data_IF_923506633491
#
_entry.id   IF_923506633491
#
_cell.length_a   1.000
_cell.length_b   1.000
_cell.length_c   1.000
_cell.angle_alpha   90.00
_cell.angle_beta   90.00
_cell.angle_gamma   90.00
#
_symmetry.space_group_name_H-M   'P 1'
#
loop_
_entity.id
_entity.type
_entity.pdbx_description
1 polymer ?
#
# COMPACT_ATOMS: atom_id res chain seq x y z
N UNK A 1 -17.77 -61.50 -12.44
CA UNK A 1 -16.58 -61.80 -11.54
C UNK A 1 -16.46 -59.97 -11.51
N UNK A 2 -16.96 -60.03 -10.02
CA UNK A 2 -16.05 -58.75 -9.33
C UNK A 2 -15.26 -58.36 -8.41
N UNK A 3 -14.30 -58.08 -8.05
CA UNK A 3 -13.95 -57.75 -6.36
C UNK A 3 -14.81 -57.04 -5.53
N UNK A 4 -14.78 -57.68 -4.48
CA UNK A 4 -15.09 -56.83 -3.34
C UNK A 4 -14.21 -55.86 -2.77
N UNK A 5 -14.74 -55.08 -2.49
CA UNK A 5 -13.73 -53.72 -1.76
C UNK A 5 -13.94 -53.81 0.15
N UNK A 6 -12.63 -54.44 0.63
CA UNK A 6 -12.85 -54.26 2.36
C UNK A 6 -13.38 -52.96 3.13
N UNK A 7 -13.55 -52.65 3.84
CA UNK A 7 -13.67 -52.03 5.27
C UNK A 7 -13.65 -50.95 5.25
N UNK A 8 -14.07 -49.81 5.36
CA UNK A 8 -14.23 -48.62 5.66
C UNK A 8 -14.31 -48.74 7.64
N UNK A 9 -13.03 -48.48 8.34
CA UNK A 9 -13.35 -49.14 9.78
C UNK A 9 -13.65 -47.48 10.51
N UNK A 10 -15.03 -47.82 11.05
CA UNK A 10 -15.70 -46.56 11.93
C UNK A 10 -14.61 -46.60 12.98
N UNK A 11 -14.71 -45.26 13.17
CA UNK A 11 -13.09 -44.55 14.34
C UNK A 11 -14.01 -44.64 15.60
N UNK A 12 -15.58 -44.66 15.70
CA UNK A 12 -16.42 -44.27 16.70
C UNK A 12 -16.92 -45.72 17.52
N UNK A 13 -16.20 -46.62 17.33
CA UNK A 13 -16.89 -48.17 18.16
C UNK A 13 -16.14 -48.34 19.36
N UNK A 14 -14.71 -48.00 19.23
CA UNK A 14 -14.10 -48.68 20.87
C UNK A 14 -13.09 -47.55 21.74
N UNK A 15 -14.34 -46.01 21.82
CA UNK A 15 -14.10 -45.68 23.11
C UNK A 15 -14.95 -46.31 24.29
N UNK A 16 -13.69 -46.37 25.27
CA UNK A 16 -14.44 -47.07 26.42
C UNK A 16 -15.59 -46.62 27.26
N UNK A 17 -16.54 -47.57 27.27
CA UNK A 17 -17.53 -47.18 28.29
C UNK A 17 -17.46 -46.23 29.52
N UNK A 18 -16.28 -46.51 30.28
CA UNK A 18 -16.22 -46.28 31.37
C UNK A 18 -15.57 -43.82 30.84
N UNK A 19 -14.96 -44.35 30.10
CA UNK A 19 -14.20 -42.91 29.35
C UNK A 19 -15.31 -41.79 29.14
N UNK A 20 -16.26 -42.09 28.61
CA UNK A 20 -17.41 -41.72 27.90
C UNK A 20 -18.28 -41.54 29.45
N UNK A 21 -18.76 -42.48 30.04
CA UNK A 21 -18.88 -42.17 31.51
C UNK A 21 -18.70 -41.05 32.41
N UNK A 22 -17.21 -41.05 32.39
CA UNK A 22 -16.27 -40.00 32.95
C UNK A 22 -16.75 -38.39 32.46
N UNK A 23 -16.68 -38.61 30.94
CA UNK A 23 -16.78 -37.03 30.16
C UNK A 23 -18.13 -36.68 30.32
N UNK A 24 -18.77 -37.35 30.21
CA UNK A 24 -20.35 -36.82 30.77
C UNK A 24 -20.19 -36.50 32.23
N UNK A 25 -19.70 -37.22 33.23
CA UNK A 25 -19.70 -36.61 34.55
C UNK A 25 -19.13 -35.52 34.48
N UNK A 26 -17.51 -35.29 34.02
CA UNK A 26 -17.09 -34.09 34.02
C UNK A 26 -17.66 -32.60 33.45
N UNK A 27 -18.38 -33.38 32.07
CA UNK A 27 -19.31 -32.06 31.36
C UNK A 27 -20.40 -31.67 32.56
N UNK A 28 -20.83 -32.43 33.36
CA UNK A 28 -22.16 -32.09 34.46
C UNK A 28 -21.39 -31.11 35.48
N UNK A 29 -20.11 -31.27 36.18
CA UNK A 29 -19.62 -30.36 37.37
C UNK A 29 -18.62 -29.99 36.71
N UNK A 30 -18.97 -29.29 35.83
CA UNK A 30 -18.08 -27.93 35.01
C UNK A 30 -19.09 -27.01 35.64
N UNK A 31 -18.55 -25.79 36.00
CA UNK A 31 -19.47 -24.69 36.78
C UNK A 31 -19.98 -24.25 34.64
N UNK A 32 -21.82 -24.23 34.73
CA UNK A 32 -22.10 -23.54 33.87
C UNK A 32 -21.92 -22.16 33.58
N UNK A 33 -20.65 -21.55 33.38
CA UNK A 33 -20.64 -20.28 32.77
C UNK A 33 -21.79 -19.84 32.19
N UNK A 34 -22.68 -19.73 33.00
CA UNK A 34 -24.37 -18.48 32.31
C UNK A 34 -23.51 -17.52 31.47
N UNK A 35 -23.63 -17.87 30.10
CA UNK A 35 -23.45 -16.74 29.11
C UNK A 35 -24.72 -15.48 29.90
N UNK A 36 -24.32 -14.64 29.81
CA UNK A 36 -25.48 -13.83 30.17
C UNK A 36 -26.54 -13.90 29.28
N UNK A 37 -28.39 -14.95 29.51
CA UNK A 37 -29.03 -14.71 28.43
C UNK A 37 -29.00 -13.13 27.98
N UNK A 38 -29.86 -13.47 26.45
CA UNK A 38 -30.04 -12.26 25.80
C UNK A 38 -30.86 -11.27 25.77
N UNK A 39 -31.78 -11.54 27.62
CA UNK A 39 -32.39 -10.38 28.06
C UNK A 39 -32.36 -9.34 29.12
N UNK A 40 -31.04 -8.71 29.81
CA UNK A 40 -30.78 -7.83 29.61
C UNK A 40 -29.67 -7.34 30.19
N UNK A 41 -28.92 -6.97 28.76
CA UNK A 41 -28.61 -5.71 28.56
C UNK A 41 -29.20 -4.62 28.61
N UNK A 42 -28.63 -3.48 28.83
CA UNK A 42 -29.79 -1.98 29.19
C UNK A 42 -29.98 -2.02 27.59
N UNK A 43 -31.43 -1.85 27.55
CA UNK A 43 -32.30 -1.68 26.12
C UNK A 43 -31.51 -0.27 25.54
N UNK A 44 -30.62 -0.35 24.56
CA UNK A 44 -29.65 0.71 24.10
C UNK A 44 -30.64 1.72 24.02
N UNK A 45 -30.20 3.21 24.11
CA UNK A 45 -30.91 4.01 23.90
C UNK A 45 -31.84 4.10 22.44
N UNK A 46 -32.81 5.13 22.48
CA UNK A 46 -33.61 4.21 21.33
C UNK A 46 -33.30 5.17 19.93
N UNK A 47 -32.94 4.42 19.00
CA UNK A 47 -32.34 4.95 17.50
C UNK A 47 -33.84 6.18 17.40
N UNK A 48 -33.64 7.36 17.29
CA UNK A 48 -34.71 7.87 16.98
C UNK A 48 -34.54 8.50 16.00
N UNK A 49 -35.59 8.57 15.00
CA UNK A 49 -35.85 7.96 14.00
C UNK A 49 -35.77 9.92 13.22
N UNK A 50 -35.98 10.53 13.92
CA UNK A 50 -35.62 12.15 13.50
C UNK A 50 -34.14 11.98 13.45
N UNK A 51 -33.02 11.43 14.20
CA UNK A 51 -31.93 11.92 14.08
C UNK A 51 -30.92 11.29 12.55
N UNK A 52 -30.28 12.11 12.12
CA UNK A 52 -29.93 12.02 11.06
C UNK A 52 -28.52 12.35 11.39
N UNK A 53 -28.11 12.58 12.23
CA UNK A 53 -26.37 12.34 12.65
C UNK A 53 -26.27 11.49 13.71
N UNK A 54 -25.70 10.57 13.28
CA UNK A 54 -24.56 9.93 14.32
C UNK A 54 -23.28 9.99 14.15
N UNK A 55 -22.58 9.48 15.59
CA UNK A 55 -21.25 9.25 16.02
C UNK A 55 -20.93 7.54 15.91
N UNK A 56 -19.58 7.34 15.30
CA UNK A 56 -19.09 6.02 16.03
C UNK A 56 -19.50 5.46 17.21
N UNK A 57 -19.11 6.57 18.50
CA UNK A 57 -19.52 6.31 19.58
C UNK A 57 -20.85 5.65 19.78
N UNK A 58 -21.81 5.84 19.26
CA UNK A 58 -23.15 4.96 18.92
C UNK A 58 -23.59 3.42 19.11
N UNK A 59 -22.26 3.40 18.26
CA UNK A 59 -22.34 1.92 18.09
C UNK A 59 -21.42 0.97 18.84
N UNK A 60 -20.43 1.71 20.15
CA UNK A 60 -19.25 1.02 20.34
C UNK A 60 -19.71 0.27 22.03
N UNK A 61 -21.21 -0.07 21.92
CA UNK A 61 -21.31 -1.01 22.53
C UNK A 61 -22.41 -2.06 22.47
N UNK A 62 -22.18 -2.45 20.99
CA UNK A 62 -22.95 -3.52 19.91
C UNK A 62 -22.02 -3.79 19.81
N UNK A 63 -22.48 -5.42 19.78
CA UNK A 63 -21.44 -6.17 18.78
C UNK A 63 -22.18 -7.60 18.50
N UNK A 64 -21.92 -8.32 17.19
CA UNK A 64 -22.45 -9.30 16.62
C UNK A 64 -24.02 -9.05 15.51
N UNK A 65 -24.70 -9.78 16.04
CA UNK A 65 -26.34 -9.14 15.81
C UNK A 65 -26.78 -8.07 15.65
N UNK A 66 -26.52 -7.54 17.03
CA UNK A 66 -27.39 -6.03 17.77
C UNK A 66 -26.66 -5.27 17.40
N UNK A 67 -25.36 -4.95 16.95
CA UNK A 67 -24.41 -4.12 15.90
C UNK A 67 -24.96 -3.89 14.80
N UNK A 68 -25.07 -5.02 13.51
CA UNK A 68 -25.83 -5.10 12.49
C UNK A 68 -27.06 -4.69 12.36
N UNK A 69 -28.16 -4.59 13.39
CA UNK A 69 -29.57 -4.20 13.52
C UNK A 69 -29.51 -3.03 13.12
N UNK A 70 -28.50 -2.25 14.89
CA UNK A 70 -28.32 -0.79 15.14
C UNK A 70 -28.10 -0.30 13.50
N UNK A 71 -26.96 -0.41 13.16
CA UNK A 71 -26.41 0.44 12.28
C UNK A 71 -27.02 0.25 10.92
N UNK A 72 -27.96 -0.89 10.12
CA UNK A 72 -29.36 -0.76 9.76
C UNK A 72 -30.32 0.37 10.05
N UNK A 73 -30.82 0.02 10.94
CA UNK A 73 -32.08 1.12 11.79
C UNK A 73 -31.19 2.42 11.96
N UNK A 74 -29.99 2.74 12.34
CA UNK A 74 -29.45 4.56 12.38
C UNK A 74 -29.38 4.74 10.76
N UNK A 75 -29.08 3.87 9.97
CA UNK A 75 -28.57 4.68 8.85
C UNK A 75 -29.34 4.53 7.72
N UNK A 76 -30.05 2.90 7.63
CA UNK A 76 -31.05 3.45 6.35
C UNK A 76 -32.69 3.04 6.60
N UNK A 77 -32.75 3.21 8.12
CA UNK A 77 -33.79 3.43 8.98
C UNK A 77 -35.07 2.69 8.65
N UNK A 78 -34.32 1.22 8.54
CA UNK A 78 -35.22 0.03 8.35
C UNK A 78 -34.53 -1.13 9.35
N UNK A 79 -35.10 -2.14 9.16
CA UNK A 79 -34.25 -3.42 9.88
C UNK A 79 -33.62 -3.70 8.48
N UNK A 80 -32.67 -4.73 9.00
CA UNK A 80 -31.91 -5.23 7.71
C UNK A 80 -32.33 -6.65 7.25
N UNK A 81 -32.45 -6.41 6.20
CA UNK A 81 -33.11 -8.32 5.58
C UNK A 81 -32.48 -9.41 6.36
N UNK A 82 -32.91 -10.02 6.47
CA UNK A 82 -32.16 -11.60 6.31
C UNK A 82 -31.03 -11.97 5.74
N UNK A 83 -31.06 -11.89 4.35
CA UNK A 83 -29.56 -11.85 3.49
C UNK A 83 -28.81 -10.52 3.81
N UNK A 84 -29.17 -9.36 4.57
CA UNK A 84 -28.38 -8.24 4.40
C UNK A 84 -27.35 -8.67 5.89
N UNK A 85 -28.37 -9.05 6.79
CA UNK A 85 -28.12 -9.64 8.13
C UNK A 85 -26.85 -10.77 8.27
N UNK A 86 -27.45 -11.69 7.37
CA UNK A 86 -26.40 -12.93 7.15
C UNK A 86 -25.04 -12.67 6.54
N UNK A 87 -24.94 -11.79 5.51
CA UNK A 87 -23.58 -11.21 4.45
C UNK A 87 -23.27 -10.48 6.06
N UNK A 88 -23.65 -9.70 6.26
CA UNK A 88 -22.84 -8.58 7.04
C UNK A 88 -22.77 -9.38 8.71
N UNK A 89 -22.88 -10.34 9.21
CA UNK A 89 -22.62 -11.33 10.10
C UNK A 89 -21.22 -12.52 9.84
N UNK A 90 -21.49 -12.71 8.48
CA UNK A 90 -20.29 -13.83 7.92
C UNK A 90 -19.75 -12.51 7.92
N UNK A 91 -19.13 -12.01 7.68
CA UNK A 91 -18.31 -10.80 7.43
C UNK A 91 -17.41 -10.12 8.42
N UNK A 92 -18.44 -9.98 9.56
CA UNK A 92 -17.93 -9.86 10.70
C UNK A 92 -17.10 -11.11 11.36
N UNK A 93 -17.37 -12.22 11.37
CA UNK A 93 -17.09 -13.53 11.33
C UNK A 93 -15.42 -13.59 10.77
N UNK A 94 -15.85 -13.71 9.40
CA UNK A 94 -14.29 -13.54 8.97
C UNK A 94 -13.28 -12.51 9.20
N UNK A 95 -13.11 -11.69 10.15
CA UNK A 95 -12.34 -10.97 11.12
C UNK A 95 -12.75 -9.05 10.54
N UNK A 96 -13.84 -8.64 9.45
CA UNK A 96 -13.95 -7.69 8.81
C UNK A 96 -13.73 -6.51 10.11
N UNK A 97 -13.64 -5.53 9.45
CA UNK A 97 -13.52 -4.22 10.92
C UNK A 97 -15.21 -3.82 10.81
N UNK A 98 -15.32 -3.64 11.67
CA UNK A 98 -17.10 -3.14 11.72
C UNK A 98 -17.15 -1.84 11.63
N UNK A 99 -16.12 -1.19 11.74
CA UNK A 99 -16.02 0.31 10.86
C UNK A 99 -15.93 0.59 9.39
N UNK A 100 -15.41 -0.84 9.07
CA UNK A 100 -15.67 -1.14 7.33
C UNK A 100 -16.90 -1.34 6.93
N UNK A 101 -17.88 -2.21 7.76
CA UNK A 101 -19.07 -2.32 7.35
C UNK A 101 -20.45 -1.34 7.76
N UNK A 102 -19.57 -0.61 8.99
CA UNK A 102 -20.68 0.79 9.24
C UNK A 102 -20.42 1.71 7.75
N UNK A 103 -19.30 2.31 7.64
CA UNK A 103 -19.08 3.12 5.95
C UNK A 103 -19.50 2.36 4.80
N UNK A 104 -19.40 1.49 4.85
CA UNK A 104 -20.25 0.64 3.47
C UNK A 104 -22.00 0.67 3.18
N UNK A 105 -22.49 0.47 5.03
CA UNK A 105 -23.63 0.74 4.72
C UNK A 105 -23.90 1.67 4.41
N UNK A 106 -23.31 2.28 4.99
CA UNK A 106 -23.61 4.50 5.11
C UNK A 106 -23.39 5.11 3.56
N UNK A 107 -22.67 4.40 2.67
CA UNK A 107 -22.35 4.45 1.14
C UNK A 107 -23.29 4.17 0.41
N UNK A 108 -24.07 3.09 0.89
CA UNK A 108 -25.28 2.19 0.09
C UNK A 108 -26.33 3.56 -0.50
N UNK A 109 -26.58 3.01 -1.88
CA UNK A 109 -28.10 3.83 -2.37
C UNK A 109 -29.21 4.62 -1.10
N UNK A 110 -29.37 2.97 -0.31
CA UNK A 110 -30.63 3.69 0.67
C UNK A 110 -30.26 4.33 1.71
N UNK A 111 -29.03 4.59 1.99
CA UNK A 111 -28.80 5.00 3.14
C UNK A 111 -28.30 6.66 2.80
N UNK A 112 -27.96 6.95 1.74
CA UNK A 112 -28.13 8.01 0.89
C UNK A 112 -29.44 8.87 0.52
N UNK A 113 -30.73 7.66 0.63
CA UNK A 113 -31.68 8.12 0.36
C UNK A 113 -32.28 8.93 1.35
N UNK A 114 -31.72 8.19 3.05
CA UNK A 114 -32.05 8.83 4.01
C UNK A 114 -31.22 9.89 4.58
N UNK A 115 -30.24 10.26 4.02
CA UNK A 115 -29.70 11.42 3.81
C UNK A 115 -28.96 11.39 5.68
N UNK A 116 -28.76 10.20 5.90
CA UNK A 116 -27.48 10.08 7.40
C UNK A 116 -26.16 10.31 7.22
N UNK A 117 -25.38 11.15 8.38
CA UNK A 117 -24.04 11.00 8.39
C UNK A 117 -23.63 10.60 9.21
N UNK A 118 -22.62 10.03 9.58
CA UNK A 118 -21.71 9.36 10.78
C UNK A 118 -21.17 9.96 11.15
N UNK A 119 -20.91 11.12 12.39
CA UNK A 119 -19.68 11.78 12.55
C UNK A 119 -18.46 10.96 12.56
N UNK A 120 -17.25 11.66 12.54
CA UNK A 120 -15.88 10.95 12.94
C UNK A 120 -15.84 9.63 11.95
N UNK A 121 -16.26 8.88 11.18
CA UNK A 121 -16.37 8.05 10.24
C UNK A 121 -15.52 8.21 9.05
N UNK A 122 -15.85 9.37 8.82
CA UNK A 122 -15.20 9.88 7.32
C UNK A 122 -13.41 9.84 7.38
N UNK A 123 -12.83 9.82 8.31
CA UNK A 123 -11.13 10.11 7.91
C UNK A 123 -10.35 8.75 7.88
N UNK A 124 -11.25 7.71 8.57
CA UNK A 124 -10.63 6.39 8.89
C UNK A 124 -11.66 5.38 7.76
N UNK A 125 -12.70 5.90 7.69
CA UNK A 125 -13.13 5.22 6.53
C UNK A 125 -12.85 5.57 5.10
N UNK A 126 -12.57 6.79 5.00
CA UNK A 126 -11.99 7.23 3.51
C UNK A 126 -10.74 6.07 3.35
N UNK A 127 -9.89 6.57 4.72
CA UNK A 127 -8.46 5.68 4.50
C UNK A 127 -8.05 4.21 3.92
N UNK A 128 -9.27 3.35 4.89
CA UNK A 128 -9.24 2.28 4.75
C UNK A 128 -10.45 2.07 3.45
N UNK A 129 -11.12 2.14 2.57
CA UNK A 129 -11.91 2.30 1.34
C UNK A 129 -11.18 2.80 0.18
N UNK A 130 -9.72 3.85 0.44
CA UNK A 130 -8.60 3.62 -0.49
C UNK A 130 -7.80 2.55 -0.62
N UNK A 131 -7.72 1.83 0.80
CA UNK A 131 -6.78 1.13 0.37
C UNK A 131 -7.51 -0.49 -0.08
N UNK A 132 -9.27 -0.11 -0.28
CA UNK A 132 -9.49 -1.71 -0.71
C UNK A 132 -10.31 -1.64 -2.42
N UNK A 133 -10.63 -0.35 -2.65
CA UNK A 133 -10.89 -0.28 -3.86
C UNK A 133 -9.71 -0.75 -4.90
N UNK A 134 -9.96 -2.28 -5.73
CA UNK A 134 -8.98 -2.70 -7.27
C UNK A 134 -9.07 -1.57 -8.39
N UNK A 135 -10.63 -1.04 -8.59
CA UNK A 135 -10.19 -0.26 -9.74
C UNK A 135 -9.76 1.35 -9.48
N UNK A 136 -9.06 1.40 -8.41
CA UNK A 136 -8.51 2.54 -8.13
C UNK A 136 -6.95 2.48 -8.71
N UNK A 137 -6.35 1.40 -9.25
CA UNK A 137 -5.17 0.68 -9.87
C UNK A 137 -5.10 2.02 -11.18
N UNK A 138 -6.54 1.87 -12.08
CA UNK A 138 -5.82 2.35 -13.26
C UNK A 138 -6.08 4.13 -13.13
N UNK A 139 -6.93 4.50 -12.11
CA UNK A 139 -7.23 5.85 -12.18
C UNK A 139 -6.13 6.46 -11.96
N UNK A 140 -5.30 6.09 -10.33
CA UNK A 140 -4.15 6.76 -9.97
C UNK A 140 -3.37 6.25 -10.34
N UNK A 141 -2.95 4.73 -11.00
CA UNK A 141 -1.81 4.97 -12.13
C UNK A 141 -1.90 6.13 -13.05
N UNK A 142 -2.55 6.62 -13.50
CA UNK A 142 -2.81 7.55 -15.07
C UNK A 142 -2.52 8.48 -14.43
N UNK A 143 -3.37 9.20 -12.85
CA UNK A 143 -3.12 10.17 -11.95
C UNK A 143 -1.71 10.28 -11.36
N UNK A 144 -1.19 9.63 -11.00
CA UNK A 144 0.32 9.61 -10.32
C UNK A 144 1.26 9.57 -11.60
N UNK A 145 0.83 9.17 -12.93
CA UNK A 145 2.07 9.14 -13.65
C UNK A 145 1.85 10.98 -13.84
N UNK A 146 0.78 11.67 -14.20
CA UNK A 146 0.56 12.92 -14.45
C UNK A 146 1.76 14.00 -13.21
N UNK A 147 1.13 13.33 -11.78
CA UNK A 147 1.71 14.17 -10.73
C UNK A 147 3.24 13.60 -10.11
N UNK A 148 3.44 12.87 -11.35
CA UNK A 148 4.91 12.18 -10.68
C UNK A 148 6.19 12.90 -11.99
N UNK A 149 5.38 13.30 -13.14
CA UNK A 149 5.79 13.70 -13.82
C UNK A 149 6.67 15.26 -13.74
N UNK A 150 6.21 16.24 -12.44
CA UNK A 150 7.05 17.44 -12.44
C UNK A 150 7.73 17.13 -11.38
N UNK A 151 8.11 16.30 -10.40
CA UNK A 151 9.28 15.68 -9.27
C UNK A 151 10.18 14.93 -10.62
N UNK A 152 10.37 14.00 -11.48
CA UNK A 152 11.52 13.88 -12.52
C UNK A 152 11.91 15.15 -13.23
N UNK A 153 11.20 16.06 -13.51
CA UNK A 153 11.35 17.11 -14.49
C UNK A 153 12.41 17.64 -13.51
N UNK A 154 12.36 18.47 -11.94
CA UNK A 154 13.47 18.85 -11.12
C UNK A 154 14.84 18.22 -11.06
N UNK A 155 14.81 16.69 -10.71
CA UNK A 155 15.60 15.62 -11.11
C UNK A 155 16.91 15.50 -11.89
N UNK A 156 16.10 15.86 -13.45
CA UNK A 156 16.88 15.72 -14.15
C UNK A 156 17.43 17.24 -14.74
N UNK A 157 17.08 18.44 -14.57
CA UNK A 157 17.54 19.62 -14.19
C UNK A 157 18.73 19.74 -13.40
N UNK A 158 18.76 19.22 -12.25
CA UNK A 158 19.75 19.10 -11.46
C UNK A 158 20.88 18.17 -11.79
N UNK A 159 20.63 17.15 -13.14
CA UNK A 159 21.28 16.21 -13.52
C UNK A 159 22.27 16.97 -15.04
N UNK A 160 21.13 17.83 -15.75
CA UNK A 160 22.02 18.24 -16.54
C UNK A 160 23.00 19.38 -15.96
N UNK A 161 22.54 19.84 -15.32
CA UNK A 161 23.33 21.26 -14.78
C UNK A 161 24.80 20.84 -13.98
N UNK A 162 24.24 19.61 -13.51
CA UNK A 162 25.92 18.87 -12.84
C UNK A 162 26.78 18.17 -14.12
N UNK A 163 25.84 18.02 -15.58
CA UNK A 163 26.96 17.46 -16.43
C UNK A 163 27.32 18.50 -17.53
N UNK A 164 26.52 19.83 -17.50
CA UNK A 164 27.16 21.00 -18.17
C UNK A 164 28.34 21.67 -17.38
N UNK A 165 28.19 21.56 -16.12
CA UNK A 165 29.29 22.12 -15.40
C UNK A 165 30.64 20.86 -15.47
N UNK A 166 30.60 19.69 -15.62
CA UNK A 166 31.85 18.84 -15.89
C UNK A 166 31.85 19.63 -17.24
N UNK A 167 31.52 19.32 -18.58
CA UNK A 167 31.50 19.56 -19.84
C UNK A 167 32.89 20.63 -19.42
N UNK A 168 32.16 21.84 -18.89
CA UNK A 168 32.85 23.12 -18.88
C UNK A 168 34.05 23.21 -17.91
N UNK A 169 33.95 22.83 -17.46
CA UNK A 169 35.40 22.34 -16.67
C UNK A 169 36.16 21.59 -17.49
N UNK A 170 36.27 20.32 -18.35
CA UNK A 170 36.70 19.73 -18.96
C UNK A 170 37.27 20.27 -20.13
N UNK A 171 36.52 21.27 -20.61
CA UNK A 171 36.94 22.27 -21.36
C UNK A 171 37.90 23.13 -21.35
N UNK A 172 37.64 23.94 -19.76
CA UNK A 172 38.51 24.89 -19.19
C UNK A 172 39.84 24.04 -19.36
N UNK A 173 40.14 22.69 -18.39
CA UNK A 173 41.38 21.99 -18.69
C UNK A 173 41.94 21.76 -19.58
N UNK A 174 41.10 21.16 -21.09
CA UNK A 174 41.70 20.94 -21.81
C UNK A 174 42.74 22.20 -22.86
N UNK A 175 41.81 23.11 -22.61
CA UNK A 175 42.11 24.94 -23.23
C UNK A 175 43.54 25.45 -22.48
N UNK A 176 43.83 24.75 -20.69
CA UNK A 176 44.76 25.19 -19.89
C UNK A 176 45.77 24.40 -20.44
N UNK A 177 45.66 22.85 -20.91
CA UNK A 177 46.49 22.21 -21.41
C UNK A 177 47.30 22.57 -22.62
N UNK A 178 46.52 22.19 -23.77
CA UNK A 178 46.92 22.99 -24.63
C UNK A 178 47.52 24.42 -24.85
N UNK A 179 47.03 25.14 -23.90
CA UNK A 179 48.02 26.81 -23.98
C UNK A 179 49.42 26.69 -23.49
N UNK A 180 49.42 25.60 -22.25
CA UNK A 180 50.69 25.20 -21.90
C UNK A 180 51.85 24.43 -22.82
N UNK A 181 51.52 23.36 -23.19
CA UNK A 181 52.24 22.80 -24.77
C UNK A 181 52.46 23.43 -25.97
N UNK A 182 51.53 24.63 -26.31
CA UNK A 182 51.98 25.74 -27.33
C UNK A 182 53.30 26.25 -26.78
N UNK A 183 53.07 26.33 -25.49
CA UNK A 183 54.09 27.50 -24.04
C UNK A 183 55.32 26.79 -24.82
N UNK A 184 55.13 25.21 -24.38
CA UNK A 184 56.89 24.64 -24.24
C UNK A 184 56.94 24.56 -25.67
N UNK A 185 56.71 24.08 -26.76
CA UNK A 185 56.72 24.29 -28.28
C UNK A 185 57.33 25.25 -28.18
N UNK A 186 56.94 26.78 -28.04
CA UNK A 186 57.39 27.88 -28.05
C UNK A 186 58.81 27.70 -27.73
N UNK A 187 59.29 27.42 -26.19
CA UNK A 187 60.23 27.36 -25.56
C UNK A 187 61.12 26.19 -26.15
N UNK A 188 60.59 25.32 -26.77
CA UNK A 188 61.63 24.82 -27.32
C UNK A 188 62.21 24.77 -28.84
N UNK A 189 61.37 26.00 -29.52
CA UNK A 189 61.53 26.30 -30.67
C UNK A 189 62.87 27.19 -30.42
N UNK A 190 62.68 28.26 -29.43
CA UNK A 190 63.95 29.25 -29.35
C UNK A 190 64.86 28.61 -28.40
N UNK A 191 64.85 27.74 -27.78
CA UNK A 191 65.97 26.92 -27.46
C UNK A 191 66.91 26.54 -28.83
N UNK A 192 66.24 25.65 -29.48
CA UNK A 192 66.55 24.85 -30.95
C UNK A 192 67.15 26.49 -31.54
N UNK A 193 66.20 27.11 -31.57
CA UNK A 193 66.83 28.17 -32.38
C UNK A 193 67.92 28.88 -31.65
N UNK A 194 67.97 28.64 -30.29
CA UNK A 194 69.42 29.50 -29.85
C UNK A 194 70.62 28.59 -30.09
N UNK A 195 70.20 27.34 -30.30
CA UNK A 195 70.87 25.86 -30.35
C UNK A 195 71.47 25.99 -32.17
N UNK A 196 70.58 26.20 -32.72
CA UNK A 196 70.86 25.98 -34.25
C UNK A 196 70.95 27.31 -34.57
N UNK A 197 71.19 28.44 -34.10
CA UNK A 197 71.97 29.64 -34.77
C UNK A 197 73.51 29.11 -35.23
N UNK A 198 73.12 28.37 -35.97
CA UNK A 198 74.36 27.98 -36.81
C UNK A 198 74.46 27.06 -38.05
N UNK A 199 73.91 26.89 -38.65
CA UNK A 199 73.60 26.06 -40.01
C UNK A 199 74.92 26.88 -40.87
N UNK A 200 75.97 26.18 -40.57
CA UNK A 200 77.20 26.95 -41.39
C UNK A 200 76.94 26.34 -42.93
N UNK A 201 76.80 27.52 -43.92
CA UNK A 201 76.23 27.26 -44.89
C UNK A 201 77.47 26.57 -46.44
N UNK A 202 78.55 26.05 -45.43
CA UNK A 202 79.54 25.40 -45.92
C UNK A 202 79.81 23.76 -45.77
N UNK A 203 78.79 23.26 -44.87
CA UNK A 203 78.80 21.78 -44.93
C UNK A 203 78.11 21.51 -46.09
N UNK A 204 78.33 21.24 -47.52
CA UNK A 204 78.99 20.73 -48.66
C UNK A 204 78.47 19.00 -48.80
N UNK A 205 77.41 18.40 -49.39
CA UNK A 205 76.76 17.37 -49.91
C UNK A 205 78.29 17.05 -50.31
N UNK A 206 78.71 15.96 -50.35
CA UNK A 206 79.63 15.06 -51.05
C UNK A 206 79.21 14.07 -51.46
N UNK A 207 78.55 13.96 -52.56
CA UNK A 207 78.40 12.36 -53.09
C UNK A 207 77.27 13.09 -54.40
N UNK A 208 77.58 13.39 -55.55
CA UNK A 208 77.21 13.46 -56.57
C UNK A 208 78.20 11.66 -57.54
N UNK A 209 77.63 10.35 -58.35
CA UNK A 209 78.36 9.44 -59.00
C UNK A 209 78.47 10.20 -59.90
N UNK A 210 79.29 10.41 -60.84
CA UNK A 210 80.06 10.46 -62.02
C UNK A 210 79.34 9.30 -62.68
#
# INVERSE_FOLDING_TARGET
>A
MSPAHPGTSDPGKDSDPALRAQILREAQALPVWSVPSAGTAPALPPIEPGRRTYARRDFENSFGEDFVERLYRAVVKRAPRTEELHDALTRLERGENPILLMGQVAASPEARAGGVRIKGLDRRYALERIYRIPLLGGLIERVSILLRLPSIQREQNVQQSRLQARCEAAEAQAAEQVARLYEEIGELRKTIARQGAAPDPSAAWPGEPR
#
